data_IF_541201614938
#
_entry.id   IF_541201614938
#
_cell.length_a   1.000
_cell.length_b   1.000
_cell.length_c   1.000
_cell.angle_alpha   90.00
_cell.angle_beta   90.00
_cell.angle_gamma   90.00
#
_symmetry.space_group_name_H-M   'P 1'
#
loop_
_entity.id
_entity.type
_entity.pdbx_description
1 polymer ?
#
# COMPACT_ATOMS: atom_id res chain seq x y z
N UNK A 1 -2.57 -5.44 7.61
CA UNK A 1 -1.67 -4.21 6.40
C UNK A 1 -2.06 -3.50 6.69
N UNK A 2 -1.80 -1.78 6.61
CA UNK A 2 -1.94 -0.51 6.77
C UNK A 2 -1.74 -0.46 5.54
N UNK A 3 -2.94 0.27 5.13
CA UNK A 3 -3.66 1.21 3.59
C UNK A 3 -3.71 2.49 4.23
N UNK A 4 -3.08 4.05 3.20
CA UNK A 4 -3.28 4.95 3.53
C UNK A 4 -4.78 5.59 3.00
N UNK A 5 -5.39 6.43 3.42
CA UNK A 5 -6.29 7.39 3.13
C UNK A 5 -5.82 9.25 3.86
N UNK A 6 -5.42 9.77 2.72
CA UNK A 6 -5.33 11.15 3.08
C UNK A 6 -7.48 12.12 3.37
N UNK A 7 -7.55 12.52 4.40
CA UNK A 7 -8.98 12.59 4.23
C UNK A 7 -8.68 14.67 3.35
N UNK A 8 -9.06 14.50 2.18
CA UNK A 8 -9.03 15.56 1.26
C UNK A 8 -9.69 14.68 -0.11
N UNK A 9 -10.44 14.49 -0.49
CA UNK A 9 -11.31 13.53 -1.78
C UNK A 9 -10.01 13.65 -2.86
N UNK A 10 -9.92 12.09 -2.08
CA UNK A 10 -9.16 10.75 -4.00
C UNK A 10 -9.34 9.66 -2.74
N UNK A 11 -9.60 8.79 -2.92
CA UNK A 11 -9.18 7.05 -3.20
C UNK A 11 -7.86 7.04 -2.91
N UNK A 12 -7.66 5.64 -1.81
CA UNK A 12 -6.37 5.07 -1.92
C UNK A 12 -5.43 5.25 -3.27
N UNK A 13 -4.92 6.38 -2.71
CA UNK A 13 -3.41 6.92 -3.79
C UNK A 13 -3.08 5.54 -4.33
N UNK A 14 -2.76 5.75 -5.66
CA UNK A 14 -2.24 4.94 -6.54
C UNK A 14 -0.91 5.28 -6.55
N UNK A 15 0.00 4.43 -4.94
CA UNK A 15 1.35 4.66 -5.45
C UNK A 15 1.35 3.78 -6.85
N UNK A 16 1.48 4.59 -7.86
CA UNK A 16 1.95 4.15 -9.31
C UNK A 16 3.49 3.22 -8.94
N UNK A 17 3.69 1.90 -8.72
CA UNK A 17 4.23 0.93 -9.60
C UNK A 17 4.29 1.40 -10.73
N UNK A 18 5.48 2.32 -11.69
CA UNK A 18 5.50 2.37 -13.02
C UNK A 18 4.72 2.57 -13.96
N UNK A 19 3.03 1.79 -13.98
CA UNK A 19 2.26 1.37 -15.17
C UNK A 19 0.73 1.53 -14.37
N UNK A 20 0.50 1.82 -13.48
CA UNK A 20 -0.44 2.22 -12.19
C UNK A 20 -1.63 0.72 -12.03
N UNK A 21 -1.02 -0.45 -12.12
CA UNK A 21 -1.42 -1.59 -11.19
C UNK A 21 -1.91 -1.61 -9.88
N UNK A 22 -3.01 -1.66 -9.69
CA UNK A 22 -2.73 -2.32 -8.58
C UNK A 22 -2.68 -0.98 -6.41
N UNK A 23 -3.43 -1.52 -5.49
CA UNK A 23 -3.28 -0.53 -4.29
C UNK A 23 -1.93 -1.29 -3.47
N UNK A 24 -1.20 -0.22 -3.32
CA UNK A 24 -0.13 -0.23 -2.20
C UNK A 24 -0.78 -0.34 -1.33
N UNK A 25 0.37 -1.00 -0.13
CA UNK A 25 -0.09 -1.35 1.40
C UNK A 25 1.57 -1.91 1.97
N UNK A 26 1.55 -1.60 3.21
CA UNK A 26 2.69 -1.85 4.28
C UNK A 26 2.52 -1.98 5.44
N UNK A 27 3.55 -3.25 6.00
CA UNK A 27 3.41 -3.84 6.88
C UNK A 27 3.39 -3.06 8.59
N UNK A 28 4.06 -1.72 8.27
CA UNK A 28 4.67 -1.04 9.40
C UNK A 28 3.74 0.60 9.14
N UNK A 29 3.34 1.42 10.15
CA UNK A 29 2.74 2.59 10.35
C UNK A 29 3.42 3.68 10.06
N UNK A 30 4.91 3.77 10.39
CA UNK A 30 5.45 4.55 10.19
C UNK A 30 6.04 4.91 8.26
N UNK A 31 6.19 3.65 7.72
CA UNK A 31 6.06 3.98 6.32
C UNK A 31 4.84 4.39 5.57
N UNK A 32 3.60 4.17 6.25
CA UNK A 32 2.33 4.51 5.87
C UNK A 32 2.70 5.81 5.98
N UNK A 33 2.71 6.38 6.85
CA UNK A 33 2.30 7.86 7.24
C UNK A 33 3.20 8.81 6.61
N UNK A 34 4.96 8.27 6.59
CA UNK A 34 5.66 9.03 5.60
C UNK A 34 5.28 8.91 4.30
N UNK A 35 4.79 7.90 3.70
CA UNK A 35 3.99 7.92 2.20
C UNK A 35 3.07 9.00 2.24
N UNK A 36 2.17 10.00 3.00
CA UNK A 36 1.29 10.72 3.17
C UNK A 36 1.74 11.93 2.65
N UNK A 37 1.97 12.53 1.48
CA UNK A 37 1.71 13.68 0.84
C UNK A 37 1.43 14.68 2.10
N UNK A 38 1.80 15.84 2.30
CA UNK A 38 1.31 17.12 2.96
C UNK A 38 1.35 18.16 1.84
N UNK A 39 0.29 18.70 1.82
CA UNK A 39 0.09 20.28 1.78
C UNK A 39 0.46 21.24 2.92
N UNK A 40 1.65 21.73 2.58
CA UNK A 40 2.39 22.51 4.05
C UNK A 40 1.60 24.11 4.34
N UNK A 41 0.11 24.59 4.02
CA UNK A 41 -0.37 25.08 3.72
C UNK A 41 -1.25 25.46 5.28
N UNK A 42 -1.67 24.18 6.01
CA UNK A 42 -2.75 23.72 6.79
C UNK A 42 -2.33 22.98 7.83
N UNK A 43 -1.91 23.74 8.89
CA UNK A 43 -1.58 23.09 10.21
C UNK A 43 -2.54 22.43 10.85
N UNK A 44 -4.03 22.78 10.34
CA UNK A 44 -4.98 21.54 11.18
C UNK A 44 -5.42 20.48 10.51
N UNK A 45 -4.74 20.26 9.21
CA UNK A 45 -5.18 18.39 8.70
C UNK A 45 -4.52 17.71 9.43
N UNK A 46 -4.89 16.42 9.68
CA UNK A 46 -4.35 15.49 10.82
C UNK A 46 -4.50 14.14 9.77
N UNK A 47 -3.07 13.24 9.49
CA UNK A 47 -3.26 12.20 8.89
C UNK A 47 -3.82 11.35 9.27
N UNK A 48 -4.61 10.23 8.56
CA UNK A 48 -5.03 9.15 8.89
C UNK A 48 -4.38 8.10 8.03
N UNK A 49 -4.61 7.09 9.07
CA UNK A 49 -4.01 5.67 8.62
C UNK A 49 -5.14 4.52 8.65
N UNK A 50 -5.50 3.77 7.55
CA UNK A 50 -6.33 2.31 7.29
C UNK A 50 -5.61 1.34 7.84
N UNK A 51 -5.86 0.58 8.63
CA UNK A 51 -5.65 -0.72 8.46
C UNK A 51 -6.70 -1.90 8.08
N UNK A 52 -6.24 -2.69 7.11
CA UNK A 52 -6.91 -3.43 6.83
C UNK A 52 -6.68 -4.75 7.11
N UNK A 53 -7.54 -5.72 6.55
CA UNK A 53 -7.34 -7.43 6.66
C UNK A 53 -7.12 -7.20 4.91
N UNK A 54 -5.68 -7.96 4.45
CA UNK A 54 -5.73 -7.74 3.16
C UNK A 54 -5.83 -9.87 2.62
N UNK A 55 -6.59 -9.88 1.70
CA UNK A 55 -6.28 -11.10 1.21
C UNK A 55 -5.61 -11.35 0.50
N UNK A 56 -4.28 -11.45 0.23
CA UNK A 56 -3.20 -11.16 -0.48
C UNK A 56 -3.29 -12.23 -1.73
N UNK A 57 -4.02 -13.60 -1.73
CA UNK A 57 -4.08 -14.42 -2.79
C UNK A 57 -2.83 -14.96 -3.11
N UNK A 58 -2.31 -15.45 -4.47
CA UNK A 58 -1.01 -15.95 -4.98
C UNK A 58 -0.15 -14.59 -4.92
N UNK A 59 0.87 -14.70 -4.26
CA UNK A 59 2.03 -13.52 -4.28
C UNK A 59 3.06 -13.79 -5.21
N UNK A 60 3.13 -12.64 -6.44
CA UNK A 60 4.65 -12.59 -7.01
C UNK A 60 5.49 -12.24 -5.98
N UNK A 61 6.59 -13.10 -5.50
CA UNK A 61 7.97 -12.00 -5.28
C UNK A 61 9.09 -12.23 -5.95
N UNK A 62 9.27 -10.86 -6.64
CA UNK A 62 9.70 -10.79 -7.18
C UNK A 62 11.61 -10.53 -6.71
N UNK A 63 12.04 -11.79 -6.72
CA UNK A 63 13.90 -11.58 -6.31
C UNK A 63 14.35 -11.25 -7.55
N UNK A 64 14.56 -9.95 -6.45
CA UNK A 64 16.01 -8.86 -7.55
C UNK A 64 16.00 -8.40 -9.05
N UNK A 65 14.92 -8.77 -10.20
CA UNK A 65 14.81 -8.01 -11.23
C UNK A 65 13.24 -7.99 -11.59
N UNK A 66 13.02 -6.45 -11.62
CA UNK A 66 11.95 -6.35 -11.95
C UNK A 66 11.29 -5.63 -13.33
N UNK A 67 11.72 -6.62 -14.77
CA UNK A 67 11.64 -6.79 -15.97
C UNK A 67 11.20 -8.00 -16.60
N UNK A 68 10.43 -8.40 -15.59
CA UNK A 68 8.95 -9.59 -16.14
C UNK A 68 7.71 -9.85 -15.49
N UNK A 69 7.30 -8.21 -15.89
CA UNK A 69 6.12 -8.17 -14.59
C UNK A 69 5.01 -8.43 -15.65
N UNK A 70 5.11 -8.46 -17.02
CA UNK A 70 3.93 -8.35 -18.14
C UNK A 70 3.69 -9.98 -18.69
N UNK A 71 4.45 -10.92 -18.13
CA UNK A 71 3.89 -11.73 -18.70
C UNK A 71 3.25 -12.94 -18.37
N UNK A 72 3.11 -12.87 -16.36
CA UNK A 72 2.91 -13.86 -15.75
C UNK A 72 1.63 -13.46 -15.16
N UNK A 73 0.53 -14.50 -16.10
CA UNK A 73 -1.04 -14.36 -16.04
C UNK A 73 -1.42 -15.25 -14.97
N UNK A 74 -1.56 -14.89 -13.25
CA UNK A 74 -2.25 -15.72 -12.36
C UNK A 74 -2.19 -15.21 -11.51
N UNK A 75 -1.17 -14.12 -10.98
CA UNK A 75 -1.33 -13.24 -9.35
C UNK A 75 -2.21 -12.12 -8.90
N UNK A 76 -2.27 -12.98 -7.23
CA UNK A 76 -3.41 -11.65 -7.37
C UNK A 76 -2.75 -10.21 -6.75
N UNK A 77 -1.72 -10.84 -6.01
CA UNK A 77 -0.78 -9.62 -5.21
C UNK A 77 0.69 -9.67 -5.57
N UNK A 78 1.57 -8.70 -5.97
CA UNK A 78 3.15 -8.27 -5.85
C UNK A 78 3.38 -7.99 -4.74
N UNK A 79 4.95 -8.67 -4.43
CA UNK A 79 5.66 -8.19 -3.12
C UNK A 79 6.61 -6.94 -3.39
N UNK A 80 6.88 -5.91 -2.93
CA UNK A 80 7.48 -4.64 -3.10
C UNK A 80 8.78 -5.32 -2.56
N UNK A 81 9.08 -4.52 -1.29
CA UNK A 81 10.09 -4.55 -0.83
C UNK A 81 9.93 -5.99 0.05
N UNK A 82 10.58 -6.65 0.85
CA UNK A 82 11.02 -7.77 1.40
C UNK A 82 12.11 -7.59 2.34
N UNK A 83 11.58 -7.31 3.71
CA UNK A 83 12.28 -7.30 4.78
C UNK A 83 13.79 -8.11 5.06
N UNK A 84 14.64 -7.98 5.91
CA UNK A 84 15.85 -8.88 6.66
C UNK A 84 15.44 -9.78 6.73
N UNK A 85 14.07 -10.39 7.42
CA UNK A 85 13.69 -11.29 8.12
C UNK A 85 13.21 -12.31 7.03
N UNK A 86 12.71 -11.92 5.45
CA UNK A 86 12.13 -12.33 4.62
C UNK A 86 10.23 -11.83 4.96
N UNK A 87 10.27 -10.98 5.27
CA UNK A 87 8.84 -10.50 5.75
C UNK A 87 8.40 -9.44 4.71
N UNK A 88 7.21 -9.97 4.07
CA UNK A 88 6.70 -8.77 2.98
C UNK A 88 6.48 -7.44 3.69
N UNK A 89 7.10 -6.58 3.47
CA UNK A 89 7.35 -4.92 3.93
C UNK A 89 6.08 -4.31 2.84
N UNK A 90 5.84 -4.52 2.11
CA UNK A 90 5.30 -3.55 0.94
C UNK A 90 4.14 -4.91 0.10
N UNK A 91 3.06 -4.39 -0.35
CA UNK A 91 2.46 -5.39 -1.10
C UNK A 91 1.88 -4.77 -2.09
N UNK A 92 1.23 -4.97 -3.45
CA UNK A 92 0.43 -3.86 -4.38
C UNK A 92 -0.62 -5.70 -4.32
N UNK A 93 -1.71 -4.97 -4.35
CA UNK A 93 -2.53 -5.57 -5.01
C UNK A 93 -3.67 -5.11 -6.39
N UNK A 94 -3.59 -6.38 -6.92
CA UNK A 94 -4.13 -6.13 -8.08
C UNK A 94 -5.68 -6.09 -8.07
N UNK A 95 -5.87 -6.44 -7.17
CA UNK A 95 -7.71 -6.14 -7.35
C UNK A 95 -7.95 -5.42 -5.86
N UNK A 96 -8.67 -4.22 -5.91
CA UNK A 96 -9.12 -3.71 -4.81
C UNK A 96 -9.94 -4.33 -3.66
N UNK A 97 -11.02 -5.20 -3.97
CA UNK A 97 -11.61 -5.62 -3.28
C UNK A 97 -11.03 -6.70 -2.52
N UNK A 98 -10.11 -7.14 -2.51
CA UNK A 98 -8.94 -7.69 -1.66
C UNK A 98 -8.54 -7.14 -0.45
N UNK A 99 -9.13 -5.50 -0.58
CA UNK A 99 -9.15 -5.01 0.93
C UNK A 99 -10.02 -5.23 2.09
N UNK A 100 -9.83 -5.38 2.75
CA UNK A 100 -11.24 -5.15 3.84
C UNK A 100 -10.93 -4.75 5.19
N UNK A 101 -11.61 -2.96 4.96
CA UNK A 101 -10.62 -1.92 6.15
C UNK A 101 -11.42 -2.73 7.36
N UNK A 102 -10.57 -2.48 8.11
CA UNK A 102 -10.53 -2.98 9.47
C UNK A 102 -10.91 -1.95 10.70
N UNK A 103 -10.54 -0.83 10.58
CA UNK A 103 -9.91 0.29 11.63
C UNK A 103 -9.33 1.36 10.56
N UNK A 104 -9.90 2.86 11.33
CA UNK A 104 -8.99 4.25 11.10
C UNK A 104 -8.73 4.42 12.00
N UNK A 105 -7.43 4.69 12.21
CA UNK A 105 -6.29 5.81 13.23
C UNK A 105 -6.07 7.01 12.85
N UNK A 106 -6.89 7.78 13.58
CA UNK A 106 -6.36 9.45 13.02
C UNK A 106 -4.97 9.70 14.20
N UNK A 107 -3.86 10.15 13.46
CA UNK A 107 -2.56 10.40 13.86
C UNK A 107 -2.60 11.64 14.83
N UNK A 108 -2.22 11.74 15.42
CA UNK A 108 -1.45 13.57 16.06
C UNK A 108 -0.65 13.71 15.46
N UNK A 109 -0.55 14.99 14.80
CA UNK A 109 0.54 15.60 14.58
C UNK A 109 2.05 15.91 15.53
#
# INVERSE_FOLDING_TARGET
MLCMSNYQRRVLHEKELKDGVGVFTTSTSGRAFESIAMCEEDASIRKALIVCRVIAGRVHRPLENIQEISAQTGFDSLAGKVGLYSNIEELYLLNPKALLPCFVVICKT
#
